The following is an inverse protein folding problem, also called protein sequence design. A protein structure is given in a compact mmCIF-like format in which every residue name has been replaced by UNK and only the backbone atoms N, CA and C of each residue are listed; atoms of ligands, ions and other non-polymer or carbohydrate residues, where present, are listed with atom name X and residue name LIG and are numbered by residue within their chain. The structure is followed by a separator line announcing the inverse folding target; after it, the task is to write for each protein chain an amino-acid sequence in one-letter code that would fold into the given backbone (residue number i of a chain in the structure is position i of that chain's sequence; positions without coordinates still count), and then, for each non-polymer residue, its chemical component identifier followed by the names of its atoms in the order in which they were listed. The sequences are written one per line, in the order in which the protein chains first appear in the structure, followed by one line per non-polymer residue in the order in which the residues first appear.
data_IF_463144022753
#
_entry.id   IF_463144022753
#
_cell.length_a   1.000
_cell.length_b   1.000
_cell.length_c   1.000
_cell.angle_alpha   90.00
_cell.angle_beta   90.00
_cell.angle_gamma   90.00
#
_symmetry.space_group_name_H-M   'P 1'
#
loop_
_entity.id
_entity.type
_entity.pdbx_description
1 polymer ?
#
# COMPACT_ATOMS: atom_id res chain seq x y z
N UNK A 1 14.93 17.52 5.23
CA UNK A 1 13.60 17.90 4.53
C UNK A 1 12.56 18.16 5.39
N UNK A 2 11.41 18.40 6.06
CA UNK A 2 10.64 18.35 7.26
C UNK A 2 9.57 17.89 6.53
N UNK A 3 9.26 16.67 7.05
CA UNK A 3 7.82 15.77 7.12
C UNK A 3 7.08 16.39 8.64
N UNK A 4 6.51 16.91 7.94
CA UNK A 4 5.46 17.75 9.66
C UNK A 4 4.67 16.67 9.66
N UNK A 5 4.48 15.61 11.04
CA UNK A 5 3.86 14.77 11.12
C UNK A 5 2.68 16.00 12.10
N UNK A 6 1.48 15.57 11.93
CA UNK A 6 0.41 16.15 12.64
C UNK A 6 -0.06 14.99 13.59
N UNK A 7 0.49 15.81 14.77
CA UNK A 7 0.11 14.82 15.95
C UNK A 7 -0.92 14.90 16.75
N UNK A 8 -1.87 13.74 16.90
CA UNK A 8 -3.02 13.83 17.73
C UNK A 8 -2.88 14.61 18.80
N UNK A 9 -4.04 14.86 19.70
CA UNK A 9 -3.87 15.51 20.82
C UNK A 9 -3.74 14.09 21.91
N UNK A 10 -3.11 14.00 23.11
CA UNK A 10 -3.58 12.50 23.49
C UNK A 10 -4.62 13.26 24.57
N UNK A 11 -5.76 12.91 24.29
CA UNK A 11 -6.58 12.81 24.89
C UNK A 11 -6.75 12.15 26.08
N UNK A 12 -6.42 12.56 27.39
CA UNK A 12 -6.69 12.09 28.54
C UNK A 12 -8.25 11.98 28.81
N UNK A 13 -8.42 10.24 29.15
CA UNK A 13 -9.97 10.17 29.50
C UNK A 13 -10.15 9.97 31.15
N UNK A 14 -10.54 10.46 31.91
CA UNK A 14 -11.06 10.47 33.14
C UNK A 14 -11.76 8.96 33.30
N UNK A 15 -11.42 8.04 33.80
CA UNK A 15 -12.41 6.92 34.20
C UNK A 15 -13.61 7.41 35.13
N UNK A 16 -14.96 7.00 35.18
CA UNK A 16 -15.57 7.06 35.75
C UNK A 16 -16.78 5.40 35.32
N UNK A 17 -16.54 4.89 36.57
CA UNK A 17 -17.17 3.27 36.60
C UNK A 17 -18.57 3.48 37.08
N UNK A 18 -19.44 2.87 36.26
CA UNK A 18 -20.77 2.24 36.83
C UNK A 18 -21.29 1.19 35.72
N UNK A 19 -21.14 -0.08 35.79
CA UNK A 19 -22.60 -1.37 35.56
C UNK A 19 -23.34 -1.67 36.88
N UNK A 20 -24.63 -1.77 36.39
CA UNK A 20 -25.11 -2.96 35.68
C UNK A 20 -26.31 -2.76 35.32
N UNK A 21 -26.83 -3.14 33.67
CA UNK A 21 -28.21 -4.51 33.89
C UNK A 21 -28.17 -5.13 33.01
N UNK A 22 -28.39 -6.52 33.15
CA UNK A 22 -28.60 -7.13 32.00
C UNK A 22 -29.66 -7.49 31.11
N UNK A 23 -29.82 -7.45 30.14
CA UNK A 23 -31.11 -7.90 29.55
C UNK A 23 -30.89 -9.05 28.58
N UNK A 24 -31.51 -10.12 28.16
CA UNK A 24 -31.49 -11.25 27.09
C UNK A 24 -31.91 -11.17 25.57
N UNK A 25 -30.83 -11.62 24.94
CA UNK A 25 -30.84 -12.27 23.74
C UNK A 25 -32.06 -13.09 23.81
N UNK A 26 -32.40 -12.76 22.36
CA UNK A 26 -33.16 -13.95 21.32
C UNK A 26 -32.33 -14.28 20.44
N UNK A 27 -31.98 -16.02 20.75
CA UNK A 27 -31.62 -16.55 19.85
C UNK A 27 -32.04 -16.45 18.48
N UNK A 28 -31.58 -16.90 17.23
CA UNK A 28 -32.12 -16.90 15.54
C UNK A 28 -31.08 -17.45 14.88
N UNK A 29 -31.17 -19.38 15.43
CA UNK A 29 -30.75 -20.79 14.47
C UNK A 29 -31.06 -20.76 13.50
N UNK A 30 -30.68 -20.54 12.44
CA UNK A 30 -31.08 -21.29 10.89
C UNK A 30 -29.89 -21.33 9.89
N UNK A 31 -29.68 -22.40 9.33
CA UNK A 31 -28.58 -22.35 8.31
C UNK A 31 -29.05 -22.52 7.01
N UNK A 32 -28.23 -21.85 6.35
CA UNK A 32 -27.76 -22.34 4.92
C UNK A 32 -26.98 -21.07 3.90
N UNK A 33 -26.52 -21.62 2.25
CA UNK A 33 -25.48 -22.74 2.24
C UNK A 33 -24.39 -21.64 1.70
N UNK A 34 -23.53 -22.26 1.63
CA UNK A 34 -22.24 -21.81 0.06
C UNK A 34 -21.14 -20.97 0.97
N UNK A 35 -20.17 -21.66 1.61
CA UNK A 35 -19.35 -20.57 1.66
C UNK A 35 -18.67 -20.99 0.79
N UNK A 36 -18.56 -20.34 -0.67
CA UNK A 36 -17.49 -20.21 -1.49
C UNK A 36 -16.10 -19.50 -0.41
N UNK A 37 -15.38 -20.34 -0.24
CA UNK A 37 -14.16 -20.00 0.42
C UNK A 37 -13.67 -18.83 -0.11
N UNK A 38 -13.77 -17.30 0.78
CA UNK A 38 -12.91 -16.11 -0.06
C UNK A 38 -11.54 -16.82 -0.82
N UNK A 39 -11.77 -16.02 -1.99
CA UNK A 39 -10.97 -16.60 -3.20
C UNK A 39 -9.50 -16.40 -2.32
N UNK A 40 -8.77 -17.77 -2.31
CA UNK A 40 -7.57 -17.74 -1.49
C UNK A 40 -6.95 -16.91 -2.94
N UNK A 41 -6.18 -15.77 -2.97
CA UNK A 41 -5.65 -14.93 -3.88
C UNK A 41 -4.20 -15.43 -4.16
N UNK A 42 -4.36 -16.80 -4.45
CA UNK A 42 -3.24 -17.11 -5.31
C UNK A 42 -2.79 -16.33 -6.44
N UNK A 43 -1.43 -15.59 -6.24
CA UNK A 43 -1.07 -15.09 -7.21
C UNK A 43 -0.87 -15.95 -8.37
N UNK A 44 -1.99 -15.92 -8.98
CA UNK A 44 -2.12 -16.57 -10.88
C UNK A 44 -1.50 -14.90 -11.32
N UNK A 45 -0.19 -15.81 -11.44
CA UNK A 45 0.38 -14.94 -12.34
C UNK A 45 0.35 -14.72 -13.48
N UNK A 46 -0.49 -13.39 -13.68
CA UNK A 46 -0.73 -12.81 -15.20
C UNK A 46 0.16 -12.59 -16.09
N UNK A 47 -0.62 -13.67 -17.34
CA UNK A 47 1.13 -13.84 -18.56
C UNK A 47 1.31 -12.83 -19.00
N UNK A 48 0.11 -11.38 -18.92
CA UNK A 48 0.66 -9.90 -18.96
C UNK A 48 0.55 -9.24 -17.90
N UNK A 49 1.00 -9.08 -17.36
CA UNK A 49 1.66 -8.52 -15.90
C UNK A 49 1.45 -6.77 -16.30
N UNK A 50 1.94 -6.29 -17.09
CA UNK A 50 1.32 -4.76 -17.37
C UNK A 50 -0.56 -4.68 -17.74
N UNK A 51 -0.84 -6.00 -18.49
CA UNK A 51 -2.24 -5.64 -18.32
C UNK A 51 -3.02 -5.67 -17.17
N UNK A 52 -2.80 -6.94 -16.41
CA UNK A 52 -3.39 -7.13 -14.93
C UNK A 52 -3.19 -5.51 -14.06
N UNK A 53 -2.07 -4.72 -14.31
CA UNK A 53 -1.86 -3.71 -13.41
C UNK A 53 -2.55 -2.37 -14.27
N UNK A 54 -3.18 -2.97 -15.11
CA UNK A 54 -4.00 -1.64 -15.75
C UNK A 54 -5.82 -2.21 -15.89
N UNK A 55 -5.65 -3.42 -15.18
CA UNK A 55 -7.24 -3.94 -14.76
C UNK A 55 -7.29 -3.04 -13.37
N UNK A 56 -6.34 -3.54 -12.56
CA UNK A 56 -6.23 -3.00 -11.06
C UNK A 56 -6.37 -1.65 -10.82
N UNK A 57 -5.77 -0.66 -11.72
CA UNK A 57 -5.92 0.53 -11.99
C UNK A 57 -7.78 1.30 -12.48
N UNK A 58 -7.65 0.41 -13.47
CA UNK A 58 -9.88 0.44 -13.59
C UNK A 58 -10.30 0.53 -12.73
N UNK A 59 -10.27 -0.96 -11.72
CA UNK A 59 -11.03 -0.98 -10.94
C UNK A 59 -10.83 -0.27 -10.14
N UNK A 60 -9.79 0.40 -9.56
CA UNK A 60 -9.20 1.02 -8.44
C UNK A 60 -10.52 2.70 -8.91
N UNK A 61 -10.30 3.11 -10.21
CA UNK A 61 -11.06 4.13 -10.59
C UNK A 61 -12.70 4.27 -10.21
N UNK A 62 -13.09 3.11 -10.96
CA UNK A 62 -14.78 2.56 -10.93
C UNK A 62 -14.96 2.69 -9.16
N UNK A 63 -14.16 2.12 -8.57
CA UNK A 63 -14.66 1.93 -7.13
C UNK A 63 -14.71 3.74 -6.46
N UNK A 64 -13.26 4.37 -6.78
CA UNK A 64 -13.67 5.86 -6.82
C UNK A 64 -14.68 6.92 -7.04
N UNK A 65 -14.73 6.52 -8.69
CA UNK A 65 -16.01 7.30 -9.03
C UNK A 65 -17.82 7.14 -8.56
N UNK A 66 -17.65 5.01 -7.89
CA UNK A 66 -18.85 5.18 -7.30
C UNK A 66 -18.91 5.81 -5.69
N UNK A 67 -18.23 5.98 -4.96
CA UNK A 67 -18.35 6.42 -3.85
C UNK A 67 -18.36 7.78 -3.77
N UNK A 68 -19.30 8.49 -2.91
CA UNK A 68 -20.44 9.67 -2.69
C UNK A 68 -19.64 9.93 -0.87
N UNK A 69 -18.90 11.16 -1.17
CA UNK A 69 -18.15 11.62 0.48
C UNK A 69 -18.60 13.20 0.58
N UNK A 70 -19.30 13.44 1.41
CA UNK A 70 -19.18 14.93 2.06
C UNK A 70 -17.33 15.25 2.02
N UNK A 71 -16.92 16.33 1.39
CA UNK A 71 -16.04 17.22 1.38
C UNK A 71 -15.82 17.52 2.94
N UNK A 72 -14.18 16.76 3.34
CA UNK A 72 -13.29 17.02 4.64
C UNK A 72 -13.24 18.14 4.90
N UNK A 73 -13.23 19.25 5.83
CA UNK A 73 -12.15 19.71 6.15
C UNK A 73 -11.06 19.69 6.65
N UNK A 74 -9.96 20.31 6.31
CA UNK A 74 -8.35 19.54 6.68
C UNK A 74 -7.80 19.52 8.16
N UNK A 75 -8.94 20.14 9.14
CA UNK A 75 -8.61 19.52 10.35
C UNK A 75 -9.27 18.42 10.32
N UNK A 76 -10.22 18.05 9.98
CA UNK A 76 -10.98 16.25 10.29
C UNK A 76 -9.58 15.22 10.21
N UNK A 77 -8.53 15.41 9.38
CA UNK A 77 -7.43 14.45 9.56
C UNK A 77 -6.71 14.34 10.65
N UNK A 78 -7.11 15.36 11.86
CA UNK A 78 -6.76 14.94 13.14
C UNK A 78 -7.59 13.91 13.74
N UNK A 79 -9.18 13.59 13.79
CA UNK A 79 -9.94 13.38 14.51
C UNK A 79 -10.56 11.99 13.94
N UNK A 80 -9.96 11.75 12.53
CA UNK A 80 -10.25 9.97 12.42
C UNK A 80 -10.36 10.03 10.97
N UNK A 81 -10.42 8.56 10.86
CA UNK A 81 -10.61 8.43 9.61
C UNK A 81 -11.43 9.19 8.50
N UNK A 82 -10.86 9.70 7.32
CA UNK A 82 -11.70 10.24 6.39
C UNK A 82 -10.71 9.92 4.69
N UNK A 83 -11.90 9.42 3.76
CA UNK A 83 -13.31 8.63 4.19
C UNK A 83 -13.15 7.87 5.03
N UNK A 84 -14.37 7.25 5.70
CA UNK A 84 -14.39 5.80 6.04
C UNK A 84 -15.02 4.90 5.68
N UNK A 85 -13.83 4.09 4.73
CA UNK A 85 -14.01 3.35 4.05
C UNK A 85 -14.21 1.50 5.22
N UNK A 86 -13.04 1.75 5.66
CA UNK A 86 -12.95 0.79 6.75
C UNK A 86 -13.61 0.60 8.15
N UNK A 87 -14.79 -0.74 8.30
CA UNK A 87 -15.14 -0.94 9.68
C UNK A 87 -14.25 -0.61 10.52
N UNK A 88 -14.78 -0.43 12.01
CA UNK A 88 -13.93 0.11 13.28
C UNK A 88 -13.19 1.17 12.40
N UNK A 89 -12.69 1.73 11.47
CA UNK A 89 -11.78 2.82 10.99
C UNK A 89 -11.16 3.59 12.24
N UNK A 90 -9.66 3.57 12.05
CA UNK A 90 -8.90 4.33 12.83
C UNK A 90 -7.44 5.17 12.02
N UNK A 91 -7.10 6.33 12.67
CA UNK A 91 -6.24 7.15 11.43
C UNK A 91 -5.03 6.52 12.66
N UNK A 92 -4.23 6.25 11.96
CA UNK A 92 -3.22 5.86 12.75
C UNK A 92 -1.81 6.99 12.30
N UNK A 93 -2.25 7.33 11.37
CA UNK A 93 -1.18 8.51 11.11
C UNK A 93 -1.50 9.37 9.93
N UNK A 94 -1.26 10.81 9.65
CA UNK A 94 -1.78 11.55 8.58
C UNK A 94 -0.41 12.98 8.57
N UNK A 95 -0.50 12.92 7.67
CA UNK A 95 0.64 14.78 7.24
C UNK A 95 0.16 15.12 5.98
N UNK A 96 1.53 16.02 5.36
CA UNK A 96 1.53 16.52 3.69
C UNK A 96 2.53 16.52 3.45
N UNK A 97 2.55 16.32 1.97
CA UNK A 97 4.10 17.06 1.20
C UNK A 97 3.54 17.94 0.84
N UNK A 98 4.92 18.97 0.55
CA UNK A 98 4.63 20.10 -0.08
C UNK A 98 5.50 19.53 -1.76
N UNK A 99 4.69 19.61 -2.38
CA UNK A 99 4.48 19.48 -4.14
C UNK A 99 5.34 20.74 -4.87
N UNK A 100 5.51 20.12 -6.61
CA UNK A 100 5.70 20.92 -6.98
C UNK A 100 5.01 22.35 -7.00
N UNK A 101 4.79 23.36 -7.45
CA UNK A 101 4.30 24.72 -7.35
C UNK A 101 3.23 25.58 -6.02
N UNK A 102 4.13 24.83 -5.09
CA UNK A 102 3.51 24.91 -3.28
C UNK A 102 2.13 24.52 -3.37
N UNK A 103 1.80 23.76 -4.24
CA UNK A 103 0.30 22.48 -3.53
C UNK A 103 0.92 21.40 -2.66
N UNK A 104 -0.04 21.08 -2.26
CA UNK A 104 0.21 20.26 -0.86
C UNK A 104 -0.78 18.73 -1.35
N UNK A 105 -0.30 17.67 -1.29
CA UNK A 105 -0.87 16.38 -0.93
C UNK A 105 -0.82 16.11 0.52
N UNK A 106 -1.80 16.22 0.67
CA UNK A 106 -2.22 15.21 2.41
C UNK A 106 -2.61 14.07 1.93
N UNK A 107 -2.40 13.04 2.79
CA UNK A 107 -2.45 12.18 3.15
C UNK A 107 -2.88 11.57 4.39
N UNK A 108 -3.38 10.30 4.50
CA UNK A 108 -3.87 9.66 5.69
C UNK A 108 -3.66 7.90 6.12
N UNK A 109 -3.09 7.26 6.63
CA UNK A 109 -3.08 5.82 6.84
C UNK A 109 -3.94 5.74 7.76
N UNK A 110 -5.10 4.91 7.27
CA UNK A 110 -5.94 3.91 7.94
C UNK A 110 -5.81 2.48 8.23
N UNK A 111 -6.65 2.82 9.65
CA UNK A 111 -6.28 0.82 10.11
C UNK A 111 -8.23 0.44 10.48
N UNK A 112 -8.53 -0.89 9.98
CA UNK A 112 -9.63 -0.57 10.37
C UNK A 112 -9.61 -2.38 9.59
N UNK A 113 -11.23 -2.60 9.92
CA UNK A 113 -11.75 -3.60 8.83
C UNK A 113 -12.45 -3.87 7.71
N UNK A 114 -11.68 -4.41 6.54
CA UNK A 114 -12.11 -4.35 5.21
C UNK A 114 -12.29 -5.64 4.73
N UNK A 115 -13.71 -5.66 4.69
CA UNK A 115 -14.45 -6.95 4.49
C UNK A 115 -14.01 -8.17 5.38
N UNK A 116 -14.36 -9.37 4.33
CA UNK A 116 -13.91 -10.66 4.80
C UNK A 116 -12.57 -10.92 4.54
N UNK A 117 -11.42 -10.15 3.55
CA UNK A 117 -10.17 -10.53 2.78
C UNK A 117 -9.26 -10.33 3.58
N UNK A 118 -9.70 -10.12 5.19
CA UNK A 118 -8.63 -9.64 5.77
C UNK A 118 -7.60 -8.74 6.05
N UNK A 119 -8.00 -8.21 4.98
CA UNK A 119 -7.07 -6.29 4.22
C UNK A 119 -7.98 -5.50 5.90
N UNK A 120 -6.42 -5.06 6.72
CA UNK A 120 -6.59 -4.26 7.74
C UNK A 120 -6.08 -2.94 7.14
N UNK A 121 -5.27 -2.22 6.68
CA UNK A 121 -4.89 -1.07 6.27
C UNK A 121 -5.13 -0.61 4.99
N UNK A 122 -5.46 0.86 5.21
CA UNK A 122 -5.50 1.39 3.81
C UNK A 122 -4.94 2.95 3.97
N UNK A 123 -4.16 3.50 2.56
CA UNK A 123 -4.03 4.51 2.66
C UNK A 123 -4.76 5.89 2.10
N UNK A 124 -4.94 6.94 2.05
CA UNK A 124 -5.71 7.94 1.47
C UNK A 124 -4.92 8.99 0.72
N UNK A 125 -4.82 9.75 -0.64
CA UNK A 125 -4.23 10.80 -0.64
C UNK A 125 -5.16 12.18 -1.14
N UNK A 126 -5.10 13.03 -0.80
CA UNK A 126 -6.44 14.40 -1.25
C UNK A 126 -5.29 15.77 -1.54
N UNK A 127 -6.01 16.27 -2.66
CA UNK A 127 -5.80 17.94 -2.82
C UNK A 127 -6.96 18.45 -1.72
N UNK A 128 -6.28 19.86 -1.76
CA UNK A 128 -6.77 20.79 -1.07
C UNK A 128 -7.35 22.16 -1.55
N UNK A 129 -8.59 22.93 -1.06
CA UNK A 129 -8.77 23.68 -2.08
C UNK A 129 -9.40 24.59 -0.88
N UNK A 130 -9.36 25.73 -0.33
CA UNK A 130 -10.09 26.91 0.76
C UNK A 130 -10.73 25.81 1.97
N UNK A 131 -9.71 25.11 2.45
CA UNK A 131 -9.75 24.24 3.78
C UNK A 131 -10.52 23.40 3.68
N UNK A 132 -10.80 22.85 2.25
CA UNK A 132 -11.76 21.50 1.93
C UNK A 132 -10.81 20.39 1.31
N UNK A 133 -10.92 19.14 1.78
CA UNK A 133 -10.22 18.50 0.80
C UNK A 133 -10.86 17.70 -0.05
N UNK A 134 -10.18 16.72 -0.89
CA UNK A 134 -11.01 16.49 -2.06
C UNK A 134 -9.84 14.57 -2.01
N UNK A 135 -10.43 13.68 -2.08
CA UNK A 135 -9.65 12.42 -1.78
C UNK A 135 -9.45 12.18 -3.76
N UNK A 136 -8.12 12.04 -3.60
CA UNK A 136 -7.73 11.82 -5.60
C UNK A 136 -7.32 10.23 -5.78
N UNK A 137 -7.11 9.88 -4.61
CA UNK A 137 -6.77 8.35 -4.18
C UNK A 137 -6.59 7.59 -2.73
N UNK A 138 -7.18 6.34 -3.17
CA UNK A 138 -7.26 5.16 -1.81
C UNK A 138 -6.94 4.08 -2.36
N UNK A 139 -6.41 3.47 -1.49
CA UNK A 139 -6.13 1.51 -1.00
C UNK A 139 -6.59 1.23 0.14
N UNK A 140 -7.04 -0.13 0.17
CA UNK A 140 -7.47 -0.92 1.16
C UNK A 140 -7.15 -2.09 1.62
N UNK A 141 -6.03 -2.89 0.63
CA UNK A 141 -5.83 -3.96 0.42
C UNK A 141 -4.85 -4.50 0.92
N UNK A 142 -3.98 -4.11 1.91
CA UNK A 142 -3.04 -4.19 2.60
C UNK A 142 -3.09 -4.87 4.19
N UNK A 143 -2.40 -5.53 4.43
CA UNK A 143 -2.25 -5.87 6.14
C UNK A 143 -1.36 -4.35 6.76
N UNK A 144 -0.51 -3.94 6.04
CA UNK A 144 0.10 -2.83 7.20
C UNK A 144 0.65 -1.83 5.73
N UNK A 145 0.83 -1.00 5.93
CA UNK A 145 1.71 -0.01 5.01
C UNK A 145 2.20 0.97 5.59
N UNK A 146 3.24 1.53 5.37
CA UNK A 146 4.36 2.12 5.88
C UNK A 146 3.92 3.89 5.51
N UNK A 147 4.32 4.95 6.01
CA UNK A 147 4.26 6.04 6.08
C UNK A 147 4.80 6.36 4.34
N UNK A 148 3.81 7.27 3.36
CA UNK A 148 4.12 7.40 2.39
C UNK A 148 5.48 8.48 2.10
N UNK A 149 6.38 8.01 1.25
CA UNK A 149 7.92 9.02 1.26
C UNK A 149 7.79 9.78 -0.26
N UNK A 150 8.14 10.86 -0.39
CA UNK A 150 8.59 11.90 -1.46
C UNK A 150 9.78 11.85 -1.40
N UNK A 151 10.21 10.99 -2.74
CA UNK A 151 11.03 10.52 -3.31
C UNK A 151 11.30 11.74 -4.90
N UNK A 152 12.43 12.03 -5.44
CA UNK A 152 13.01 12.80 -6.38
C UNK A 152 13.73 12.01 -7.20
N UNK A 153 13.09 11.42 -8.47
CA UNK A 153 13.63 10.77 -9.52
C UNK A 153 14.29 10.92 -10.14
N UNK A 154 15.37 11.17 -11.16
CA UNK A 154 16.16 11.75 -12.26
C UNK A 154 17.16 12.58 -11.39
N UNK A 155 18.20 12.76 -12.26
CA UNK A 155 19.51 13.78 -11.40
C UNK A 155 19.31 15.53 -12.38
N UNK A 156 18.93 15.28 -13.45
CA UNK A 156 18.97 16.62 -14.04
C UNK A 156 17.74 17.55 -14.01
N UNK A 157 16.66 16.50 -14.07
CA UNK A 157 15.29 17.13 -14.03
C UNK A 157 14.50 16.42 -12.96
N UNK A 158 14.62 16.15 -11.67
CA UNK A 158 14.39 15.31 -10.60
C UNK A 158 12.75 15.59 -10.92
N UNK A 159 11.68 14.56 -10.86
CA UNK A 159 10.69 14.54 -10.55
C UNK A 159 10.11 13.74 -9.71
N UNK A 160 9.11 14.64 -8.61
CA UNK A 160 8.72 13.95 -7.86
C UNK A 160 8.08 13.27 -8.00
N UNK A 161 7.97 11.60 -6.81
CA UNK A 161 7.02 10.49 -6.77
C UNK A 161 6.64 10.11 -5.51
N UNK A 162 5.38 9.76 -5.42
CA UNK A 162 5.08 9.44 -4.04
C UNK A 162 5.50 8.03 -4.19
N UNK A 163 5.78 7.59 -2.75
CA UNK A 163 6.02 5.78 -2.48
C UNK A 163 5.59 5.39 -1.29
N UNK A 164 5.26 4.34 -1.49
CA UNK A 164 4.43 3.68 -0.74
C UNK A 164 4.53 2.42 0.07
N UNK A 165 5.41 1.72 0.58
CA UNK A 165 5.81 0.34 1.14
C UNK A 165 4.59 -0.13 1.60
N UNK A 166 4.25 -1.62 1.24
CA UNK A 166 2.90 -1.91 1.95
C UNK A 166 2.85 -3.73 1.57
N UNK A 167 2.58 -4.48 2.59
CA UNK A 167 2.41 -5.61 2.57
C UNK A 167 0.90 -6.51 2.38
N UNK A 168 0.49 -7.36 1.79
CA UNK A 168 -0.64 -7.66 1.78
C UNK A 168 -0.78 -8.68 2.80
N UNK A 169 -2.15 -9.25 3.32
CA UNK A 169 -2.11 -10.49 4.62
C UNK A 169 -1.83 -11.76 3.55
N UNK A 170 -0.85 -12.22 5.10
CA UNK A 170 -0.25 -13.57 4.59
C UNK A 170 0.95 -14.09 5.49
N UNK A 171 1.84 -14.89 5.11
CA UNK A 171 2.69 -15.46 5.79
C UNK A 171 4.23 -14.90 5.08
N UNK A 172 4.30 -14.13 4.15
CA UNK A 172 5.64 -13.07 3.52
C UNK A 172 4.93 -11.75 3.11
N UNK A 173 5.86 -11.21 2.27
CA UNK A 173 5.64 -9.63 1.73
C UNK A 173 5.09 -9.07 0.81
N UNK A 174 4.36 -10.22 0.31
CA UNK A 174 3.18 -9.93 -0.65
C UNK A 174 2.35 -8.44 -1.10
N UNK A 175 3.46 -8.02 -2.17
CA UNK A 175 3.24 -6.20 -2.32
C UNK A 175 2.18 -5.90 -2.26
N UNK A 176 1.62 -5.02 -1.42
CA UNK A 176 0.37 -4.14 -1.76
C UNK A 176 1.18 -2.35 -1.68
N UNK A 177 2.47 -2.63 -2.73
CA UNK A 177 2.80 -0.82 -2.58
C UNK A 177 2.64 0.18 -3.35
N UNK A 178 2.47 1.39 -3.24
CA UNK A 178 2.08 1.96 -4.40
C UNK A 178 2.99 2.97 -4.49
N UNK A 179 3.20 3.31 -5.96
CA UNK A 179 4.23 4.43 -6.80
C UNK A 179 3.32 5.80 -7.90
N UNK A 180 3.75 6.73 -7.32
CA UNK A 180 2.90 7.76 -8.41
C UNK A 180 3.49 8.91 -8.54
N UNK A 181 3.60 9.23 -9.80
CA UNK A 181 4.41 10.92 -10.07
C UNK A 181 3.43 11.58 -9.93
N UNK A 182 3.87 12.61 -8.99
CA UNK A 182 3.14 13.96 -8.93
C UNK A 182 3.09 14.66 -9.43
N UNK A 183 2.49 15.41 -10.16
CA UNK A 183 2.47 16.37 -11.67
C UNK A 183 1.67 17.42 -10.98
N UNK A 184 1.85 18.59 -11.78
CA UNK A 184 0.65 19.65 -11.64
C UNK A 184 -0.70 20.21 -12.89
N UNK A 185 -0.77 18.64 -13.37
CA UNK A 185 -1.43 18.64 -14.29
C UNK A 185 -3.09 18.41 -13.85
N UNK A 186 -3.76 18.00 -14.98
CA UNK A 186 -5.20 17.49 -14.58
C UNK A 186 -5.05 15.96 -13.38
N UNK A 187 -4.41 15.37 -13.62
CA UNK A 187 -4.47 14.10 -12.45
C UNK A 187 -2.76 14.83 -12.11
N UNK A 188 -3.41 15.27 -10.49
CA UNK A 188 -2.56 15.39 -9.36
C UNK A 188 -1.52 14.10 -9.16
N UNK A 189 -1.75 12.74 -9.07
CA UNK A 189 -1.43 11.54 -9.24
C UNK A 189 -1.59 10.37 -10.31
N UNK A 190 -0.45 10.31 -11.46
CA UNK A 190 0.09 9.53 -11.94
C UNK A 190 0.55 8.32 -12.20
N UNK A 191 -0.50 7.12 -11.47
CA UNK A 191 -0.07 5.76 -11.20
C UNK A 191 1.38 5.70 -11.65
N UNK A 192 2.34 4.80 -11.22
CA UNK A 192 3.12 3.92 -11.93
C UNK A 192 3.48 2.91 -11.92
N UNK A 193 3.46 1.51 -13.19
CA UNK A 193 3.91 0.28 -12.81
C UNK A 193 4.94 -0.28 -12.13
N UNK A 194 4.07 -0.55 -10.96
CA UNK A 194 5.15 -1.17 -9.91
C UNK A 194 4.36 -2.42 -9.86
N UNK A 195 4.49 -3.23 -11.15
CA UNK A 195 3.89 -4.76 -10.61
C UNK A 195 5.04 -5.50 -12.03
N UNK A 196 5.34 -4.89 -13.57
CA UNK A 196 5.60 -5.80 -14.86
C UNK A 196 7.13 -6.32 -14.57
N UNK A 197 7.75 -5.38 -13.58
CA UNK A 197 8.94 -5.57 -13.06
C UNK A 197 9.01 -7.31 -12.99
N UNK A 198 8.65 -7.94 -12.13
CA UNK A 198 8.03 -9.10 -11.80
C UNK A 198 9.05 -10.26 -12.44
N UNK A 199 8.02 -9.93 -14.19
CA UNK A 199 8.36 -10.84 -15.29
C UNK A 199 9.93 -11.14 -15.56
N UNK A 200 10.55 -9.75 -14.97
CA UNK A 200 11.44 -9.57 -15.73
C UNK A 200 12.81 -10.39 -14.94
N UNK A 201 12.66 -10.38 -13.51
CA UNK A 201 13.16 -11.42 -12.28
C UNK A 201 13.18 -12.34 -12.73
N UNK A 202 12.00 -13.15 -12.94
CA UNK A 202 11.47 -14.58 -13.34
C UNK A 202 12.43 -15.00 -14.26
N UNK A 203 13.07 -14.07 -15.61
CA UNK A 203 14.07 -14.62 -16.41
C UNK A 203 15.24 -14.75 -15.97
N UNK A 204 15.58 -13.66 -15.12
CA UNK A 204 17.09 -13.04 -14.83
C UNK A 204 17.66 -14.08 -13.82
N UNK A 205 16.59 -14.78 -12.51
CA UNK A 205 17.08 -15.67 -11.95
C UNK A 205 18.32 -17.06 -12.17
N UNK A 206 18.56 -17.30 -12.03
CA UNK A 206 19.47 -18.33 -11.51
C UNK A 206 18.25 -19.64 -11.82
N UNK A 207 18.37 -20.52 -12.75
CA UNK A 207 17.52 -21.76 -12.80
C UNK A 207 17.87 -22.41 -11.19
N UNK A 208 16.26 -22.85 -10.94
CA UNK A 208 16.13 -23.58 -9.28
C UNK A 208 16.22 -21.84 -8.42
N UNK A 209 16.13 -20.86 -8.41
CA UNK A 209 15.52 -20.13 -7.82
C UNK A 209 14.58 -19.17 -7.80
N UNK A 210 13.76 -19.27 -7.06
CA UNK A 210 12.13 -18.24 -6.92
C UNK A 210 11.94 -17.23 -5.85
N UNK A 211 11.46 -16.14 -6.12
CA UNK A 211 10.93 -15.28 -5.00
C UNK A 211 9.38 -15.81 -4.65
N UNK A 212 8.90 -16.59 -3.76
CA UNK A 212 8.01 -16.70 -3.69
C UNK A 212 6.69 -15.86 -2.80
N UNK A 213 7.28 -14.97 -1.73
CA UNK A 213 6.67 -14.06 -0.94
C UNK A 213 7.05 -12.67 -1.15
N UNK A 214 6.96 -11.99 -1.60
CA UNK A 214 7.07 -10.95 -2.79
C UNK A 214 8.66 -10.12 -2.41
N UNK A 215 8.75 -8.78 -1.86
CA UNK A 215 9.68 -8.11 -1.89
C UNK A 215 9.62 -6.86 -0.94
N UNK A 216 11.00 -6.40 -0.03
CA UNK A 216 10.85 -5.31 0.74
C UNK A 216 11.23 -4.41 -0.01
N UNK A 217 10.48 -3.19 -0.59
CA UNK A 217 10.82 -2.42 -1.21
C UNK A 217 11.38 -0.87 -0.21
N UNK A 218 12.38 -0.59 -0.70
CA UNK A 218 13.28 0.77 0.09
C UNK A 218 13.89 1.76 -0.96
N UNK A 219 12.61 2.67 -0.26
CA UNK A 219 12.76 4.08 -0.79
C UNK A 219 13.67 5.34 -0.35
N UNK A 220 14.79 5.55 -0.67
CA UNK A 220 15.35 6.67 -0.72
C UNK A 220 14.68 8.23 -1.27
N UNK A 221 14.84 9.22 -0.26
CA UNK A 221 14.62 10.47 -0.81
C UNK A 221 15.13 11.26 -2.01
N UNK A 222 16.51 10.94 -2.49
CA UNK A 222 17.40 10.66 -3.38
C UNK A 222 16.80 10.12 -4.60
N UNK A 223 15.86 9.25 -4.54
CA UNK A 223 15.20 8.74 -5.84
C UNK A 223 15.48 7.26 -6.27
N UNK A 224 16.59 6.87 -5.59
CA UNK A 224 17.08 5.38 -5.01
C UNK A 224 15.77 4.43 -4.84
N UNK A 225 15.68 3.59 -5.71
CA UNK A 225 14.88 2.06 -5.46
C UNK A 225 15.51 1.45 -5.18
N UNK A 226 15.02 0.19 -4.16
CA UNK A 226 15.46 -1.03 -4.20
C UNK A 226 14.57 -1.82 -3.47
N UNK A 227 14.51 -3.02 -3.57
CA UNK A 227 14.00 -4.02 -2.86
C UNK A 227 14.94 -5.52 -2.29
N UNK A 228 14.69 -5.83 -1.36
CA UNK A 228 15.18 -7.46 -0.47
C UNK A 228 14.03 -8.45 -0.77
N UNK A 229 14.64 -9.11 -1.16
CA UNK A 229 13.69 -10.46 -1.15
C UNK A 229 14.65 -11.71 -0.86
N UNK A 230 13.64 -13.22 -0.32
CA UNK A 230 14.48 -14.13 -0.05
C UNK A 230 14.39 -15.07 -1.22
N UNK A 231 15.44 -15.66 -1.41
CA UNK A 231 15.06 -17.01 -2.66
C UNK A 231 14.52 -18.16 -1.99
N UNK A 232 13.72 -19.00 -2.81
CA UNK A 232 13.51 -20.28 -2.50
C UNK A 232 14.03 -21.04 -3.67
N UNK A 233 14.49 -22.57 -3.42
CA UNK A 233 14.38 -23.57 -4.22
C UNK A 233 13.67 -24.13 -4.28
N UNK A 234 13.34 -25.57 -5.23
CA UNK A 234 12.55 -26.82 -5.56
C UNK A 234 12.09 -27.21 -4.12
N UNK A 235 12.98 -27.58 -3.17
CA UNK A 235 13.02 -28.38 -2.16
C UNK A 235 12.81 -28.06 -1.19
N UNK A 236 12.52 -26.04 -1.33
CA UNK A 236 11.99 -25.28 0.11
C UNK A 236 10.58 -25.41 -0.15
N UNK A 237 10.09 -25.64 1.01
CA UNK A 237 8.71 -25.36 1.53
C UNK A 237 8.04 -24.25 1.56
N UNK A 238 6.62 -24.21 1.44
CA UNK A 238 5.75 -22.93 1.49
C UNK A 238 6.45 -22.02 2.84
N UNK A 239 6.96 -22.65 3.76
CA UNK A 239 7.20 -21.72 5.31
C UNK A 239 9.09 -21.20 5.23
N UNK A 240 9.57 -21.82 4.61
CA UNK A 240 10.73 -21.22 4.73
C UNK A 240 12.22 -21.37 3.68
N UNK A 241 12.17 -20.09 3.35
CA UNK A 241 13.72 -20.32 1.89
C UNK A 241 15.01 -20.14 2.52
N UNK A 242 15.96 -21.10 1.49
CA UNK A 242 16.87 -21.23 1.80
C UNK A 242 17.96 -21.52 0.73
N UNK A 243 17.75 -20.70 -0.18
CA UNK A 243 18.36 -20.74 -1.43
C UNK A 243 18.90 -19.01 -1.20
N UNK A 244 18.78 -18.39 -0.15
CA UNK A 244 20.02 -17.14 0.43
C UNK A 244 19.15 -15.83 -0.32
N UNK A 245 19.48 -14.69 -0.34
CA UNK A 245 18.56 -13.65 -0.85
C UNK A 245 18.84 -12.84 -1.79
N UNK A 246 18.49 -12.12 -2.42
CA UNK A 246 18.39 -11.07 -3.83
C UNK A 246 18.17 -9.80 -3.13
N UNK A 247 19.66 -8.78 -3.88
CA UNK A 247 18.87 -7.37 -3.51
C UNK A 247 18.31 -7.23 -5.04
N UNK A 248 17.55 -6.07 -4.86
CA UNK A 248 16.86 -5.59 -6.70
C UNK A 248 16.97 -4.03 -6.83
N UNK A 249 17.74 -3.53 -7.54
CA UNK A 249 17.55 -2.53 -7.96
C UNK A 249 16.62 -1.77 -9.26
N UNK A 250 15.91 -0.78 -9.26
CA UNK A 250 15.21 0.36 -10.07
C UNK A 250 15.48 1.23 -10.36
N UNK A 251 15.10 1.44 -11.57
CA UNK A 251 14.50 3.28 -12.26
C UNK A 251 13.45 2.86 -12.57
N UNK A 252 12.89 4.04 -12.98
CA UNK A 252 11.33 4.81 -13.35
C UNK A 252 11.56 5.07 -14.70
N UNK A 253 11.22 4.30 -15.50
CA UNK A 253 10.96 5.05 -17.19
C UNK A 253 9.03 4.91 -17.83
N UNK A 254 9.35 6.07 -18.14
CA UNK A 254 7.85 6.35 -18.58
C UNK A 254 6.67 5.83 -17.65
N UNK A 255 6.91 6.04 -16.70
CA UNK A 255 5.85 5.71 -15.40
C UNK A 255 5.77 4.14 -15.38
N UNK A 256 6.81 3.34 -15.44
CA UNK A 256 6.89 2.22 -15.05
C UNK A 256 8.37 1.57 -14.61
N UNK A 257 8.07 1.33 -13.60
CA UNK A 257 9.81 0.72 -12.39
C UNK A 257 10.54 -0.77 -13.20
N UNK A 258 11.33 -0.33 -13.56
CA UNK A 258 12.14 -1.09 -14.24
C UNK A 258 13.21 -1.85 -13.20
N UNK A 259 13.24 -2.94 -13.34
CA UNK A 259 14.08 -3.72 -13.05
C UNK A 259 15.55 -3.42 -13.60
N UNK A 260 16.84 -3.17 -12.85
CA UNK A 260 18.34 -2.63 -13.41
C UNK A 260 19.29 -3.86 -13.02
N UNK A 261 19.58 -4.27 -11.66
CA UNK A 261 20.19 -5.03 -11.24
C UNK A 261 19.64 -6.02 -10.43
N UNK A 262 19.91 -7.51 -10.47
CA UNK A 262 19.47 -8.40 -9.39
C UNK A 262 20.95 -8.86 -9.17
N UNK A 263 21.29 -8.59 -7.91
CA UNK A 263 22.59 -9.11 -6.74
C UNK A 263 22.44 -10.02 -5.70
N UNK A 264 22.76 -11.49 -6.08
CA UNK A 264 22.47 -12.44 -5.47
C UNK A 264 23.66 -13.05 -4.32
N UNK A 265 23.14 -13.35 -3.63
CA UNK A 265 23.71 -13.46 -2.21
C UNK A 265 23.45 -14.87 -1.83
N UNK A 266 24.24 -16.10 -1.58
CA UNK A 266 24.29 -17.04 -1.61
C UNK A 266 23.74 -17.42 0.08
N UNK A 267 23.20 -18.77 0.13
CA UNK A 267 22.54 -18.85 1.98
C UNK A 267 24.08 -18.68 3.03
N UNK A 268 24.36 -18.03 3.79
CA UNK A 268 25.22 -17.92 5.20
C UNK A 268 25.59 -19.63 5.20
N UNK A 269 26.90 -19.67 5.15
CA UNK A 269 27.27 -21.13 5.52
C UNK A 269 27.32 -21.88 6.93
N UNK A 270 26.27 -22.08 7.32
CA UNK A 270 25.86 -23.18 8.75
C UNK A 270 27.18 -23.69 9.29
#
# INVERSE_FOLDING_TARGET
MNVQTIAAPALVLLLSAAVPASSALPSRSGPAPGQDAPATSTFFIDPDPAAAWRQLQRERAERMAADSFSPPMVQALAYGCVPRHLENCQNTMGGYFNGPSGKRLYWQLQEGEYDDQAARAGFVFFTESSGVLTPIFWAHEAHDYDPPQLIWVGLDHPVPVIAIAGTMTGNGHYNADALFRWTDGPQTLVPIDNVSWWSDVRKRLPTGLSINKGVSFHYSPSGWISADASLWRPEDGDCCPGGGSAGLSFEIENDVLVLKTIDIEPPEKE
#
